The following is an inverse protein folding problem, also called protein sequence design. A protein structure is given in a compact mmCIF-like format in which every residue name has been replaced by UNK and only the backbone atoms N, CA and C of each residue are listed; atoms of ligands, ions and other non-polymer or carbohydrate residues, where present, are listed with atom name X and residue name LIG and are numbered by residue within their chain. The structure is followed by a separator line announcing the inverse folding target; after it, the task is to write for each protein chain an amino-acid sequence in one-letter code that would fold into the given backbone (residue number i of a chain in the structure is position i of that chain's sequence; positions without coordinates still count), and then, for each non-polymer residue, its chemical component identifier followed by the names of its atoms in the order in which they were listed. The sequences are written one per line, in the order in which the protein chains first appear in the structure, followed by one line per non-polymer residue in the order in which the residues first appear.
data_IF_102175792999
#
_entry.id   IF_102175792999
#
_cell.length_a   1.000
_cell.length_b   1.000
_cell.length_c   1.000
_cell.angle_alpha   90.00
_cell.angle_beta   90.00
_cell.angle_gamma   90.00
#
_symmetry.space_group_name_H-M   'P 1'
#
loop_
_entity.id
_entity.type
_entity.pdbx_description
1 polymer ?
#
# COMPACT_ATOMS: atom_id res chain seq x y z
N UNK A 1 14.26 11.66 15.17
CA UNK A 1 13.44 12.69 15.58
C UNK A 1 11.85 12.62 14.59
N UNK A 2 12.49 13.22 13.33
CA UNK A 2 11.62 13.70 12.58
C UNK A 2 10.73 11.87 11.85
N UNK A 3 11.44 11.01 11.95
CA UNK A 3 10.69 9.66 11.86
C UNK A 3 9.80 9.67 13.26
N UNK A 4 10.16 9.82 14.22
CA UNK A 4 9.30 9.31 15.12
C UNK A 4 7.80 10.20 15.51
N UNK A 5 7.90 11.14 15.00
CA UNK A 5 7.03 12.31 14.67
C UNK A 5 5.96 11.66 13.65
N UNK A 6 6.35 11.19 12.43
CA UNK A 6 5.44 10.55 11.63
C UNK A 6 4.78 9.43 12.56
N UNK A 7 5.56 8.26 13.30
CA UNK A 7 5.36 7.30 13.49
C UNK A 7 4.22 7.36 14.56
N UNK A 8 4.14 8.43 14.99
CA UNK A 8 3.37 8.85 16.22
C UNK A 8 2.02 9.36 15.67
N UNK A 9 2.54 10.47 14.31
CA UNK A 9 0.79 10.81 13.64
C UNK A 9 0.03 9.52 13.58
N UNK A 10 0.59 8.25 12.92
CA UNK A 10 -0.09 7.01 12.27
C UNK A 10 -0.12 5.82 13.46
N UNK A 11 0.13 6.73 14.31
CA UNK A 11 -0.68 5.53 15.85
C UNK A 11 0.31 4.32 16.46
N UNK A 12 2.03 4.53 15.78
CA UNK A 12 2.74 3.97 15.97
C UNK A 12 3.90 3.96 17.37
N UNK A 13 3.88 3.11 18.00
CA UNK A 13 4.90 3.53 19.33
C UNK A 13 6.40 3.67 18.75
N UNK A 14 6.52 5.07 19.02
CA UNK A 14 7.80 5.40 18.44
C UNK A 14 8.89 4.55 18.46
N UNK A 15 8.66 4.16 20.37
CA UNK A 15 10.08 2.90 20.78
C UNK A 15 10.48 1.91 19.95
N UNK A 16 9.49 1.14 19.84
CA UNK A 16 10.07 -0.02 18.65
C UNK A 16 9.65 0.36 17.30
N UNK A 17 8.95 1.37 16.79
CA UNK A 17 9.31 1.60 15.25
C UNK A 17 9.95 2.40 14.77
N UNK A 18 10.24 1.77 13.51
CA UNK A 18 11.37 2.32 12.75
C UNK A 18 11.35 3.03 11.30
N UNK A 19 11.87 3.85 10.96
CA UNK A 19 11.91 4.06 9.58
C UNK A 19 12.55 5.34 8.66
N UNK A 20 12.79 5.06 7.52
CA UNK A 20 13.64 6.19 6.92
C UNK A 20 12.80 7.17 5.82
N UNK A 21 13.30 8.19 5.43
CA UNK A 21 12.74 8.93 4.61
C UNK A 21 13.50 8.18 3.13
N UNK A 22 12.42 8.15 1.76
CA UNK A 22 13.43 8.32 0.29
C UNK A 22 12.54 9.68 -0.23
N UNK A 23 12.93 8.98 -1.32
CA UNK A 23 12.72 10.36 -2.55
C UNK A 23 11.47 10.54 -2.37
N UNK A 24 10.48 9.49 -2.68
CA UNK A 24 8.72 9.24 -2.26
C UNK A 24 8.20 7.98 -2.61
N UNK A 25 6.82 7.92 -2.10
CA UNK A 25 5.74 6.97 -2.07
C UNK A 25 6.69 5.90 -3.07
N UNK A 26 6.87 5.83 -4.39
CA UNK A 26 7.59 4.65 -4.79
C UNK A 26 8.23 4.09 -4.54
N UNK A 27 9.39 4.72 -4.01
CA UNK A 27 10.42 4.23 -3.38
C UNK A 27 10.14 3.32 -2.32
N UNK A 28 9.54 4.24 -1.05
CA UNK A 28 8.51 3.64 0.02
C UNK A 28 8.27 2.20 -0.63
N UNK A 29 7.70 2.08 -1.29
CA UNK A 29 6.44 0.80 -1.56
C UNK A 29 7.40 -0.09 -2.27
N UNK A 30 8.66 0.29 -2.85
CA UNK A 30 9.88 -0.83 -3.13
C UNK A 30 10.45 -1.22 -1.82
N UNK A 31 10.80 -0.49 -0.77
CA UNK A 31 11.45 -1.01 0.23
C UNK A 31 10.66 -2.24 1.23
N UNK A 32 9.53 -2.01 1.16
CA UNK A 32 7.97 -3.01 1.59
C UNK A 32 8.46 -3.97 0.88
N UNK A 33 8.02 -4.48 -0.63
CA UNK A 33 8.65 -5.30 -1.05
C UNK A 33 9.88 -5.81 -1.21
N UNK A 34 10.83 -5.29 -1.31
CA UNK A 34 12.14 -6.00 -0.68
C UNK A 34 12.05 -6.38 0.65
N UNK A 35 11.61 -5.88 1.72
CA UNK A 35 11.67 -6.57 2.97
C UNK A 35 10.78 -7.82 3.24
N UNK A 36 9.83 -7.81 2.74
CA UNK A 36 8.52 -8.91 2.51
C UNK A 36 9.29 -10.62 1.59
N UNK A 37 10.07 -9.76 0.56
CA UNK A 37 10.87 -10.95 -0.19
C UNK A 37 11.72 -11.21 0.76
N UNK A 38 12.69 -10.89 1.39
CA UNK A 38 13.58 -11.26 2.34
C UNK A 38 13.01 -11.73 3.49
N UNK A 39 11.78 -11.50 4.02
CA UNK A 39 11.52 -12.48 4.91
C UNK A 39 10.50 -13.70 4.58
N UNK A 40 10.10 -13.40 3.57
CA UNK A 40 9.48 -14.72 2.79
C UNK A 40 10.41 -15.75 2.60
N UNK A 41 11.98 -15.18 2.01
CA UNK A 41 13.02 -15.85 1.62
C UNK A 41 13.49 -16.64 3.23
N UNK A 42 14.03 -15.81 4.08
CA UNK A 42 14.18 -16.45 5.46
C UNK A 42 13.09 -17.65 5.92
N UNK A 43 11.99 -17.80 5.67
CA UNK A 43 11.23 -18.71 6.31
C UNK A 43 11.07 -19.98 5.26
N UNK A 44 11.17 -19.74 3.69
CA UNK A 44 11.82 -20.51 2.61
C UNK A 44 12.77 -21.26 2.58
N UNK A 45 14.02 -20.70 3.36
CA UNK A 45 14.96 -21.37 3.23
C UNK A 45 15.45 -22.42 4.40
N UNK A 46 14.45 -21.99 5.28
CA UNK A 46 14.21 -22.96 6.65
C UNK A 46 13.57 -24.41 5.79
N UNK A 47 12.26 -24.14 5.69
CA UNK A 47 11.16 -24.85 4.61
C UNK A 47 12.32 -25.94 3.93
N UNK A 48 13.25 -25.46 3.31
CA UNK A 48 14.23 -26.24 2.21
C UNK A 48 15.09 -27.14 3.15
N UNK A 49 15.80 -26.60 4.16
CA UNK A 49 16.83 -27.48 4.67
C UNK A 49 15.84 -28.09 5.63
N UNK A 50 14.64 -27.87 6.19
CA UNK A 50 14.38 -29.11 6.76
C UNK A 50 13.53 -30.61 6.14
N UNK A 51 13.05 -30.09 4.78
CA UNK A 51 12.65 -31.07 3.93
C UNK A 51 13.77 -32.08 3.66
N UNK A 52 14.85 -31.19 3.43
CA UNK A 52 16.09 -32.01 2.83
C UNK A 52 16.69 -33.20 4.09
N UNK A 53 16.53 -32.35 5.33
CA UNK A 53 17.01 -33.04 6.48
C UNK A 53 16.11 -34.07 7.29
N UNK A 54 15.02 -34.42 6.05
CA UNK A 54 13.50 -35.30 6.74
C UNK A 54 13.05 -34.97 8.03
N UNK A 55 13.14 -33.66 8.62
CA UNK A 55 12.59 -33.08 10.13
C UNK A 55 11.52 -32.52 9.31
N UNK A 56 10.46 -32.36 7.68
CA UNK A 56 9.20 -31.73 7.81
C UNK A 56 9.23 -32.16 6.68
N UNK A 57 7.84 -32.68 6.59
CA UNK A 57 7.04 -33.25 5.13
C UNK A 57 6.18 -32.49 4.14
N UNK A 58 5.64 -30.56 5.37
CA UNK A 58 5.38 -30.09 5.57
C UNK A 58 5.62 -29.29 3.77
N UNK A 59 4.30 -29.00 2.73
CA UNK A 59 4.65 -28.08 1.62
C UNK A 59 5.45 -26.64 2.17
N UNK A 60 6.13 -26.50 1.00
CA UNK A 60 7.18 -25.26 1.34
C UNK A 60 5.98 -23.54 1.07
N UNK A 61 5.00 -23.82 0.71
CA UNK A 61 3.61 -22.97 0.78
C UNK A 61 3.50 -22.81 2.80
N UNK A 62 2.91 -23.38 3.45
CA UNK A 62 3.34 -23.74 5.07
C UNK A 62 4.03 -22.70 5.39
N UNK A 63 5.61 -23.38 4.77
CA UNK A 63 7.01 -22.75 5.47
C UNK A 63 7.14 -20.95 5.21
N UNK A 64 6.60 -21.21 3.64
CA UNK A 64 6.73 -19.27 3.45
C UNK A 64 5.62 -18.45 4.57
N UNK A 65 4.74 -19.08 5.34
CA UNK A 65 3.78 -18.54 6.16
C UNK A 65 4.09 -18.79 7.82
N UNK A 66 5.36 -19.66 7.84
CA UNK A 66 5.33 -19.93 8.88
C UNK A 66 5.16 -19.09 10.47
N UNK A 67 5.73 -17.70 9.93
CA UNK A 67 6.14 -16.58 11.06
C UNK A 67 7.25 -16.27 12.05
N UNK A 68 7.78 -15.83 12.92
CA UNK A 68 9.12 -15.22 13.13
C UNK A 68 8.80 -16.21 14.53
N UNK A 69 7.94 -16.70 15.17
CA UNK A 69 8.07 -17.51 16.41
C UNK A 69 8.33 -18.81 15.89
N UNK A 70 7.87 -19.51 15.21
CA UNK A 70 7.94 -20.81 14.64
C UNK A 70 9.48 -21.01 13.64
N UNK A 71 9.83 -19.78 13.16
CA UNK A 71 10.95 -19.86 12.46
C UNK A 71 11.97 -19.71 13.45
N UNK A 72 11.96 -19.31 14.53
CA UNK A 72 12.83 -18.89 15.84
C UNK A 72 13.07 -20.25 16.44
N UNK A 73 11.92 -20.82 16.87
CA UNK A 73 11.77 -22.18 17.87
C UNK A 73 12.93 -23.25 16.60
N UNK A 74 12.08 -23.46 15.36
CA UNK A 74 13.02 -24.50 14.83
C UNK A 74 14.65 -23.82 14.56
N UNK A 75 14.72 -22.90 14.07
CA UNK A 75 16.49 -22.44 14.50
C UNK A 75 16.89 -22.89 15.54
N UNK A 76 16.29 -22.36 16.78
CA UNK A 76 17.08 -23.20 17.90
C UNK A 76 16.78 -24.50 18.14
N UNK A 77 15.87 -25.14 17.80
CA UNK A 77 15.64 -26.26 17.93
C UNK A 77 16.82 -27.61 17.18
N UNK A 78 17.20 -26.63 15.91
CA UNK A 78 18.11 -27.59 15.47
C UNK A 78 19.43 -26.86 15.07
N UNK A 79 19.54 -26.22 15.79
CA UNK A 79 20.95 -25.17 16.39
C UNK A 79 21.32 -24.85 15.37
N UNK A 80 20.80 -24.17 13.98
CA UNK A 80 20.74 -23.73 12.91
C UNK A 80 21.55 -21.84 13.24
N UNK A 81 22.40 -21.60 12.18
CA UNK A 81 22.18 -20.08 12.28
C UNK A 81 21.87 -19.89 10.52
N UNK A 82 21.78 -18.30 10.58
CA UNK A 82 21.67 -17.97 9.09
C UNK A 82 22.53 -18.13 8.15
N UNK A 83 23.90 -18.00 8.29
CA UNK A 83 25.11 -18.33 7.68
C UNK A 83 24.51 -19.92 6.98
N UNK A 84 23.92 -20.93 7.64
CA UNK A 84 23.74 -22.19 7.34
C UNK A 84 22.55 -22.07 6.27
N UNK A 85 21.86 -20.99 6.26
CA UNK A 85 20.55 -21.22 5.56
C UNK A 85 21.15 -20.45 4.12
N UNK A 86 22.24 -19.93 4.00
CA UNK A 86 22.38 -19.03 2.61
C UNK A 86 21.73 -20.24 1.57
N UNK A 87 22.84 -21.51 1.48
CA UNK A 87 22.38 -22.37 0.25
C UNK A 87 21.44 -22.11 -0.11
N UNK A 88 20.03 -22.33 0.57
CA UNK A 88 19.11 -22.53 0.58
C UNK A 88 18.27 -21.14 0.36
N UNK A 89 18.86 -20.13 0.42
CA UNK A 89 18.15 -18.50 0.14
C UNK A 89 18.00 -18.03 -1.63
N UNK A 90 16.77 -18.13 -1.68
CA UNK A 90 16.56 -17.23 -3.00
C UNK A 90 16.97 -16.01 -3.44
N UNK A 91 17.03 -15.63 -2.17
CA UNK A 91 18.00 -14.06 -2.45
C UNK A 91 19.64 -14.17 -2.81
N UNK A 92 20.16 -15.12 -2.43
CA UNK A 92 21.54 -15.80 -2.40
C UNK A 92 21.82 -16.57 -3.86
N UNK A 93 20.61 -17.48 -3.97
CA UNK A 93 21.02 -18.35 -5.25
C UNK A 93 20.34 -17.68 -6.11
N UNK A 94 19.61 -17.10 -6.01
CA UNK A 94 18.30 -16.46 -7.66
C UNK A 94 17.50 -17.35 -7.71
N UNK A 95 16.24 -17.06 -7.70
CA UNK A 95 15.24 -17.91 -8.27
C UNK A 95 15.35 -18.74 -9.39
N UNK A 96 15.91 -18.88 -10.23
CA UNK A 96 16.15 -20.04 -11.35
C UNK A 96 17.15 -21.03 -10.72
N UNK A 97 17.88 -20.87 -9.79
CA UNK A 97 18.74 -21.51 -8.88
C UNK A 97 17.72 -22.31 -8.31
N UNK A 98 17.09 -22.00 -7.83
CA UNK A 98 16.34 -22.86 -6.54
C UNK A 98 15.09 -23.60 -7.15
N UNK A 99 14.58 -23.05 -8.72
CA UNK A 99 13.70 -23.43 -9.18
C UNK A 99 14.46 -25.10 -9.99
N UNK A 100 15.50 -25.26 -9.81
CA UNK A 100 15.88 -26.33 -10.41
C UNK A 100 16.60 -26.99 -9.26
N UNK A 101 16.73 -26.44 -8.49
CA UNK A 101 16.94 -26.88 -6.43
C UNK A 101 16.18 -27.91 -6.48
N UNK A 102 14.90 -27.04 -6.39
CA UNK A 102 13.55 -27.62 -5.37
C UNK A 102 13.52 -29.07 -7.17
N UNK A 103 13.67 -28.90 -7.98
CA UNK A 103 13.00 -29.74 -8.61
C UNK A 103 13.94 -31.05 -8.89
N UNK A 104 14.90 -31.23 -8.66
CA UNK A 104 16.09 -31.91 -8.65
C UNK A 104 16.10 -32.84 -7.15
N UNK A 105 15.79 -32.33 -6.14
CA UNK A 105 15.96 -32.60 -4.81
C UNK A 105 14.56 -33.13 -4.19
N UNK A 106 13.61 -32.32 -4.56
CA UNK A 106 11.84 -32.47 -4.01
C UNK A 106 10.86 -33.52 -4.77
N UNK A 107 11.10 -32.84 -6.17
CA UNK A 107 10.32 -33.18 -7.47
C UNK A 107 8.98 -32.51 -7.21
N UNK A 108 8.92 -31.05 -6.84
CA UNK A 108 8.64 -29.89 -6.56
C UNK A 108 8.90 -28.76 -7.28
N UNK A 109 7.92 -27.94 -7.55
CA UNK A 109 7.97 -26.52 -8.60
C UNK A 109 8.56 -25.81 -7.52
N UNK A 110 9.52 -24.17 -7.65
CA UNK A 110 9.76 -23.56 -6.69
C UNK A 110 8.54 -22.64 -6.65
N UNK A 111 7.91 -22.22 -5.41
CA UNK A 111 6.80 -22.00 -5.20
C UNK A 111 7.01 -20.12 -5.70
N UNK A 112 6.30 -19.57 -6.98
CA UNK A 112 6.53 -18.30 -7.28
C UNK A 112 5.23 -17.07 -6.76
N UNK A 113 5.62 -16.57 -5.57
CA UNK A 113 5.53 -15.43 -4.61
C UNK A 113 4.11 -15.01 -5.53
N UNK A 114 2.97 -14.14 -4.79
CA UNK A 114 2.09 -13.04 -5.45
C UNK A 114 2.12 -11.69 -4.77
N UNK A 115 1.58 -10.80 -4.97
CA UNK A 115 1.42 -9.23 -4.39
C UNK A 115 -0.21 -9.55 -4.47
N UNK A 116 -1.09 -9.57 -3.41
CA UNK A 116 -2.66 -8.89 -3.16
C UNK A 116 -2.49 -7.87 -3.38
N UNK A 117 -3.21 -6.87 -4.42
CA UNK A 117 -3.46 -5.08 -4.65
C UNK A 117 -4.60 -5.06 -4.76
N UNK A 118 -4.85 -3.81 -4.33
CA UNK A 118 -5.92 -3.54 -5.05
C UNK A 118 -6.75 -3.25 -6.69
N UNK A 119 -7.19 -3.07 -7.28
CA UNK A 119 -7.73 -3.10 -8.73
C UNK A 119 -6.95 -1.65 -9.55
N UNK A 120 -7.57 -0.76 -8.32
CA UNK A 120 -6.86 0.66 -8.41
C UNK A 120 -5.56 1.26 -7.93
N UNK A 121 -4.53 0.04 -7.96
CA UNK A 121 -3.41 0.23 -7.26
C UNK A 121 -2.32 1.26 -8.01
N UNK A 122 -1.48 2.15 -7.47
CA UNK A 122 -0.40 2.71 -7.64
C UNK A 122 0.27 2.11 -8.78
N UNK A 123 0.78 2.32 -10.18
CA UNK A 123 1.92 1.83 -10.91
C UNK A 123 3.24 1.68 -10.52
N UNK A 124 3.50 1.80 -9.02
CA UNK A 124 4.74 1.46 -8.51
C UNK A 124 4.65 -0.43 -8.47
N UNK A 125 3.39 -0.84 -8.41
CA UNK A 125 3.39 -1.85 -8.02
C UNK A 125 3.98 -2.93 -9.37
N UNK A 126 3.26 -2.97 -10.06
CA UNK A 126 3.58 -3.60 -11.34
C UNK A 126 5.08 -3.13 -11.32
N UNK A 127 5.25 -1.73 -11.43
CA UNK A 127 7.10 -1.54 -11.68
C UNK A 127 7.63 -2.16 -11.02
N UNK A 128 7.72 -2.75 -9.34
CA UNK A 128 8.20 -3.22 -8.16
C UNK A 128 8.28 -4.59 -8.88
N UNK A 129 7.31 -5.48 -9.31
CA UNK A 129 6.98 -7.02 -9.79
C UNK A 129 8.37 -6.78 -10.72
N UNK A 130 8.41 -6.35 -11.24
CA UNK A 130 9.58 -5.86 -12.77
C UNK A 130 10.34 -5.56 -12.30
N UNK A 131 11.05 -4.79 -11.71
CA UNK A 131 12.37 -4.96 -10.48
C UNK A 131 12.62 -5.75 -9.46
N UNK A 132 11.91 -6.46 -8.92
CA UNK A 132 12.61 -7.24 -8.33
C UNK A 132 12.47 -8.74 -8.99
N UNK A 133 12.01 -9.02 -10.26
CA UNK A 133 12.64 -9.96 -10.86
C UNK A 133 11.08 -11.21 -10.62
N UNK A 134 9.61 -10.81 -10.11
CA UNK A 134 8.71 -11.41 -9.98
C UNK A 134 7.93 -11.91 -10.92
N UNK A 135 7.74 -10.55 -12.18
CA UNK A 135 6.74 -10.67 -13.43
C UNK A 135 5.72 -10.03 -12.71
N UNK A 136 5.34 -10.07 -14.02
CA UNK A 136 3.80 -8.75 -13.77
C UNK A 136 2.61 -10.06 -13.39
N UNK A 137 2.66 -11.01 -13.52
CA UNK A 137 1.75 -12.28 -13.31
C UNK A 137 1.90 -12.45 -11.79
N UNK A 138 2.60 -11.99 -11.35
CA UNK A 138 2.97 -12.05 -9.64
C UNK A 138 2.10 -11.39 -8.80
N UNK A 139 1.65 -9.71 -9.55
CA UNK A 139 0.43 -8.84 -9.11
C UNK A 139 -0.66 -9.41 -9.54
N UNK A 140 -1.59 -9.84 -8.62
CA UNK A 140 -2.74 -10.14 -8.39
C UNK A 140 -3.92 -9.37 -7.95
N UNK A 141 -4.30 -8.86 -8.80
CA UNK A 141 -5.48 -7.75 -8.37
C UNK A 141 -6.56 -8.27 -7.60
N UNK A 142 -7.18 -7.41 -6.28
CA UNK A 142 -8.52 -7.77 -5.77
C UNK A 142 -9.78 -6.68 -6.59
N UNK A 143 -10.72 -6.94 -6.40
CA UNK A 143 -11.85 -5.88 -6.64
C UNK A 143 -11.87 -4.94 -5.81
N UNK A 144 -12.51 -3.83 -6.30
CA UNK A 144 -12.87 -2.89 -5.02
C UNK A 144 -14.66 -3.16 -5.72
N UNK A 145 -15.30 -2.63 -4.59
CA UNK A 145 -16.40 -2.16 -3.56
C UNK A 145 -17.38 -1.22 -5.03
N UNK A 146 -18.89 -1.01 -5.06
CA UNK A 146 -19.43 0.26 -5.56
C UNK A 146 -18.87 1.39 -4.75
N UNK A 147 -18.01 1.56 -4.26
CA UNK A 147 -17.00 2.62 -3.84
C UNK A 147 -15.92 2.78 -4.52
N UNK A 148 -15.35 2.09 -4.74
CA UNK A 148 -13.84 2.09 -5.24
C UNK A 148 -12.56 1.97 -4.47
N UNK A 149 -13.27 0.76 -3.15
CA UNK A 149 -12.69 0.13 -2.25
C UNK A 149 -12.02 -0.77 -2.27
N UNK A 150 -10.95 -1.46 -1.72
CA UNK A 150 -10.33 -2.88 -1.63
C UNK A 150 -11.89 -3.52 -1.24
N UNK A 151 -12.46 -4.77 -1.99
CA UNK A 151 -13.22 -5.73 -1.17
C UNK A 151 -12.39 -6.78 -0.28
N UNK A 152 -12.54 -6.85 0.87
CA UNK A 152 -12.51 -7.97 1.91
C UNK A 152 -12.64 -8.98 1.11
N UNK A 153 -14.03 -9.29 0.16
CA UNK A 153 -14.44 -10.55 -0.12
C UNK A 153 -13.78 -10.99 -1.18
N UNK A 154 -12.97 -10.16 -2.05
CA UNK A 154 -12.56 -10.57 -3.06
C UNK A 154 -11.04 -10.95 -2.69
N UNK A 155 -10.30 -10.15 -1.75
CA UNK A 155 -9.11 -10.42 -1.02
C UNK A 155 -9.50 -11.69 -0.34
N UNK A 156 -10.20 -11.92 0.23
CA UNK A 156 -10.53 -13.64 0.85
C UNK A 156 -9.99 -14.78 -0.43
N UNK A 157 -11.11 -14.76 -1.43
CA UNK A 157 -11.06 -15.30 -2.76
C UNK A 157 -9.47 -15.35 -3.26
N UNK A 158 -8.63 -14.45 -3.38
CA UNK A 158 -7.78 -14.00 -3.94
C UNK A 158 -6.36 -15.01 -2.27
N UNK A 159 -6.47 -15.19 -1.60
CA UNK A 159 -5.52 -15.53 -0.30
C UNK A 159 -6.09 -16.90 -0.60
N UNK A 160 -7.33 -17.60 -0.39
CA UNK A 160 -7.76 -19.21 -1.04
C UNK A 160 -7.58 -19.25 -1.67
N UNK A 161 -7.49 -19.20 -3.47
CA UNK A 161 -6.58 -18.98 -4.55
C UNK A 161 -5.21 -19.62 -4.70
N UNK A 162 -4.34 -18.69 -3.59
CA UNK A 162 -2.97 -18.60 -3.52
C UNK A 162 -2.67 -20.23 -2.35
N UNK A 163 -3.61 -20.31 -1.86
CA UNK A 163 -3.52 -21.46 -0.45
C UNK A 163 -3.60 -22.87 -1.45
N UNK A 164 -4.47 -22.80 -2.29
CA UNK A 164 -4.64 -23.85 -3.56
C UNK A 164 -3.45 -24.17 -4.68
N UNK A 165 -3.61 -22.93 -4.92
CA UNK A 165 -1.92 -22.96 -6.01
C UNK A 165 -0.66 -23.20 -5.63
N UNK A 166 -0.76 -23.30 -3.80
CA UNK A 166 0.90 -23.21 -3.80
C UNK A 166 1.71 -21.67 -4.00
N UNK A 167 0.41 -21.05 -4.47
CA UNK A 167 1.62 -19.48 -4.37
C UNK A 167 1.50 -19.15 -2.80
N UNK A 168 3.25 -18.26 -2.62
CA UNK A 168 3.44 -17.92 -1.48
C UNK A 168 2.85 -16.20 -1.84
N UNK A 169 2.31 -16.03 -0.43
CA UNK A 169 1.47 -14.49 -0.46
C UNK A 169 2.19 -13.79 0.10
N UNK A 170 3.42 -13.17 -0.49
CA UNK A 170 4.56 -11.98 -0.27
C UNK A 170 3.70 -11.02 0.98
N UNK A 171 2.59 -10.65 0.09
CA UNK A 171 2.34 -8.96 0.22
C UNK A 171 0.72 -8.84 0.04
N UNK A 172 -0.10 -8.72 1.32
CA UNK A 172 -1.46 -7.66 1.06
C UNK A 172 -1.01 -6.26 0.93
N UNK A 173 -1.47 -5.67 0.43
CA UNK A 173 -1.44 -3.88 0.31
C UNK A 173 -2.89 -3.46 0.03
N UNK A 174 -2.79 -2.50 1.34
CA UNK A 174 -4.35 -2.31 1.50
C UNK A 174 -3.89 -0.33 0.89
N UNK A 175 -4.12 0.70 0.53
CA UNK A 175 -4.48 1.86 0.03
C UNK A 175 -4.83 2.81 1.02
N UNK A 176 -4.67 3.91 1.15
CA UNK A 176 -5.34 4.69 2.34
C UNK A 176 -4.62 6.53 1.13
N UNK A 177 -5.76 6.91 0.77
CA UNK A 177 -5.88 7.79 -0.27
C UNK A 177 -5.70 7.15 -1.58
N UNK A 178 -6.51 6.99 -2.56
CA UNK A 178 -6.31 6.19 -4.27
C UNK A 178 -6.06 7.22 -4.49
N UNK A 179 -4.95 7.21 -5.72
CA UNK A 179 -4.99 8.90 -6.30
C UNK A 179 -5.96 9.46 -7.41
N UNK A 180 -7.21 8.29 -7.79
CA UNK A 180 -8.10 8.64 -8.76
C UNK A 180 -9.23 9.40 -7.99
N UNK A 181 -9.32 8.83 -6.70
CA UNK A 181 -10.89 8.62 -6.45
C UNK A 181 -10.94 9.18 -4.96
N UNK A 182 -9.07 9.15 -4.23
CA UNK A 182 -8.96 9.84 -2.64
C UNK A 182 -9.65 8.44 -1.97
N UNK A 183 -10.14 7.35 -1.94
CA UNK A 183 -11.00 6.51 -1.42
C UNK A 183 -9.55 5.66 -0.18
N UNK A 184 -10.17 5.66 0.77
CA UNK A 184 -9.61 4.68 1.82
C UNK A 184 -9.92 3.33 1.98
N UNK A 185 -9.07 2.66 1.61
CA UNK A 185 -9.67 0.80 1.51
C UNK A 185 -9.78 0.71 2.98
N UNK A 186 -10.42 -0.48 3.32
CA UNK A 186 -11.10 -0.62 4.90
C UNK A 186 -9.88 -1.91 5.61
N UNK A 187 -8.99 -0.57 5.60
CA UNK A 187 -7.69 -0.98 6.57
C UNK A 187 -8.04 -1.91 7.81
N UNK A 188 -8.54 -1.26 8.59
CA UNK A 188 -9.39 -2.37 9.77
C UNK A 188 -9.91 -4.13 9.37
N UNK A 189 -10.86 -4.08 8.34
CA UNK A 189 -11.45 -5.16 7.94
C UNK A 189 -10.29 -6.19 7.42
N UNK A 190 -9.43 -5.45 6.85
CA UNK A 190 -8.63 -6.24 6.23
C UNK A 190 -7.25 -6.92 6.64
N UNK A 191 -7.14 -5.89 7.85
CA UNK A 191 -6.68 -6.63 9.50
C UNK A 191 -6.95 -7.57 9.72
N UNK A 192 -8.50 -7.42 9.83
CA UNK A 192 -9.10 -8.92 10.87
C UNK A 192 -9.36 -10.00 9.95
N UNK A 193 -9.21 -9.63 8.83
CA UNK A 193 -9.29 -10.72 8.04
C UNK A 193 -7.76 -11.59 7.72
N UNK A 194 -6.58 -10.65 7.65
CA UNK A 194 -5.26 -11.07 7.94
C UNK A 194 -5.02 -12.03 9.36
N UNK A 195 -5.58 -11.14 9.94
CA UNK A 195 -5.80 -12.11 11.84
C UNK A 195 -6.00 -13.35 11.53
N UNK A 196 -7.46 -13.33 11.11
CA UNK A 196 -8.19 -14.75 11.18
C UNK A 196 -7.60 -15.46 10.08
N UNK A 197 -6.94 -15.11 9.14
CA UNK A 197 -6.12 -16.29 8.44
C UNK A 197 -4.89 -16.98 9.02
N UNK A 198 -4.39 -15.75 10.03
CA UNK A 198 -3.04 -16.32 10.78
C UNK A 198 -3.60 -17.44 12.30
N UNK A 199 -4.87 -16.99 12.71
CA UNK A 199 -5.20 -17.90 13.88
C UNK A 199 -5.65 -18.86 13.56
N UNK A 200 -6.54 -19.12 12.15
CA UNK A 200 -7.06 -20.42 11.38
C UNK A 200 -6.07 -21.24 10.70
N UNK A 201 -5.32 -20.55 10.36
CA UNK A 201 -4.53 -21.59 9.24
C UNK A 201 -3.16 -20.77 9.49
N UNK A 202 -2.47 -20.41 10.62
CA UNK A 202 -1.11 -20.12 10.46
C UNK A 202 -0.77 -19.12 9.54
N UNK A 203 -1.17 -18.49 9.06
CA UNK A 203 -0.44 -17.69 7.41
C UNK A 203 0.06 -16.12 7.82
N UNK A 204 1.19 -16.53 7.96
CA UNK A 204 1.90 -14.72 8.39
C UNK A 204 2.01 -13.86 7.53
N UNK A 205 0.83 -13.20 7.05
CA UNK A 205 1.01 -12.59 5.76
C UNK A 205 1.63 -11.13 5.95
N UNK A 206 2.38 -10.75 4.98
CA UNK A 206 2.55 -8.83 5.21
C UNK A 206 1.96 -8.09 4.61
N UNK A 207 1.27 -7.01 5.73
CA UNK A 207 -0.04 -6.17 5.14
C UNK A 207 0.87 -4.59 4.82
N UNK A 208 0.95 -4.29 3.90
CA UNK A 208 1.39 -2.89 3.69
C UNK A 208 0.66 -1.72 3.83
N UNK A 209 0.27 -1.04 4.07
CA UNK A 209 -0.81 0.10 3.58
C UNK A 209 0.58 1.56 2.67
N UNK A 210 -0.05 1.48 1.26
CA UNK A 210 0.33 2.62 0.79
C UNK A 210 -0.78 4.06 0.56
N UNK A 211 -0.07 4.67 2.19
CA UNK A 211 -0.57 5.67 2.50
C UNK A 211 -0.28 6.83 2.00
N UNK A 212 0.88 7.24 1.38
CA UNK A 212 1.56 7.90 0.05
C UNK A 212 0.64 9.49 0.50
N UNK A 213 -0.92 9.74 0.18
CA UNK A 213 -1.57 10.40 -0.30
C UNK A 213 -2.23 10.76 1.46
N UNK A 214 -3.00 9.90 1.77
CA UNK A 214 -4.36 9.51 2.87
C UNK A 214 -4.18 9.23 4.06
N UNK A 215 -2.04 8.95 4.64
CA UNK A 215 -1.60 8.94 5.75
C UNK A 215 -1.56 9.98 6.48
N UNK A 216 -2.18 11.74 6.15
CA UNK A 216 -1.64 12.64 6.74
C UNK A 216 -3.14 12.77 7.43
N UNK A 217 -4.28 12.23 6.91
CA UNK A 217 -5.18 12.51 7.65
C UNK A 217 -5.74 11.37 9.04
N UNK A 218 -4.11 10.87 9.48
CA UNK A 218 -4.51 10.45 10.62
C UNK A 218 -3.94 11.47 11.90
N UNK A 219 -3.50 12.62 11.56
CA UNK A 219 -3.58 13.94 12.47
C UNK A 219 -4.82 14.31 12.74
N UNK A 220 -5.80 13.91 12.08
CA UNK A 220 -7.28 14.88 12.37
C UNK A 220 -7.74 14.04 13.33
N UNK A 221 -7.70 12.54 13.54
CA UNK A 221 -8.67 11.62 14.60
C UNK A 221 -8.97 11.91 15.50
N UNK A 222 -8.14 12.60 16.32
CA UNK A 222 -8.51 12.86 17.77
C UNK A 222 -8.51 14.55 17.60
N UNK A 223 -9.73 14.96 16.79
CA UNK A 223 -10.36 16.72 17.13
C UNK A 223 -11.67 16.65 17.50
N UNK A 224 -11.97 17.46 18.31
CA UNK A 224 -13.51 17.32 18.40
C UNK A 224 -14.33 17.98 17.05
N UNK A 225 -13.77 18.20 16.30
CA UNK A 225 -14.28 18.96 15.31
C UNK A 225 -13.77 17.78 13.34
N UNK A 226 -13.46 16.67 13.61
CA UNK A 226 -13.22 15.91 13.01
C UNK A 226 -14.53 15.10 11.90
N UNK A 227 -14.21 15.17 10.79
CA UNK A 227 -15.57 15.69 9.79
C UNK A 227 -15.16 14.30 8.81
N UNK A 228 -14.04 13.10 9.05
CA UNK A 228 -13.94 11.78 8.60
C UNK A 228 -14.97 11.25 8.82
N UNK A 229 -15.29 10.34 7.72
CA UNK A 229 -16.82 9.05 8.03
C UNK A 229 -16.03 7.97 9.13
N UNK A 230 -16.83 7.84 9.56
CA UNK A 230 -16.62 6.16 10.97
C UNK A 230 -15.63 4.85 9.98
N UNK A 231 -16.04 4.81 8.82
CA UNK A 231 -14.91 3.89 8.47
C UNK A 231 -13.84 4.45 7.58
N UNK A 232 -13.22 5.82 7.67
CA UNK A 232 -12.04 6.50 7.22
C UNK A 232 -11.67 6.04 8.87
N UNK A 233 -11.98 6.87 9.97
CA UNK A 233 -11.51 6.41 11.12
C UNK A 233 -11.11 5.03 11.64
N UNK A 234 -12.15 4.75 11.62
CA UNK A 234 -11.59 2.83 11.92
C UNK A 234 -10.51 2.39 10.97
N UNK A 235 -10.84 3.30 9.76
CA UNK A 235 -9.47 2.15 8.69
C UNK A 235 -7.78 2.93 8.94
N UNK A 236 -7.97 4.24 9.36
CA UNK A 236 -7.30 4.73 9.83
C UNK A 236 -6.47 4.35 11.18
N UNK A 237 -7.44 4.27 11.77
CA UNK A 237 -6.40 3.64 13.30
C UNK A 237 -6.22 2.49 13.34
N UNK A 238 -6.60 1.65 12.23
CA UNK A 238 -5.52 0.72 12.19
C UNK A 238 -4.71 0.24 11.57
N UNK A 239 -4.30 1.18 11.19
CA UNK A 239 -2.57 1.12 10.93
C UNK A 239 -1.79 0.74 11.43
N UNK A 240 -1.84 1.02 13.14
CA UNK A 240 -0.69 0.39 13.76
C UNK A 240 -0.65 -1.15 13.40
N UNK A 241 -1.62 -2.00 13.03
CA UNK A 241 -2.16 -3.60 12.53
C UNK A 241 -1.07 -3.86 11.67
N UNK A 242 -0.19 -3.24 10.45
CA UNK A 242 0.20 -3.25 9.28
C UNK A 242 1.88 -3.88 10.00
N UNK A 243 2.15 -4.34 8.77
CA UNK A 243 3.09 -4.58 8.95
C UNK A 243 4.30 -3.30 8.14
N UNK A 244 4.08 -2.65 7.60
CA UNK A 244 4.49 -1.39 7.16
C UNK A 244 3.80 -0.46 6.54
N UNK A 245 4.13 0.56 6.26
CA UNK A 245 3.13 1.84 6.00
C UNK A 245 4.25 2.58 5.05
N UNK A 246 3.77 3.00 4.04
CA UNK A 246 4.31 4.18 2.84
C UNK A 246 3.49 5.73 3.50
N UNK A 247 4.28 6.71 3.26
CA UNK A 247 4.24 8.04 3.85
C UNK A 247 4.61 9.31 2.36
N UNK A 248 3.84 9.93 2.30
CA UNK A 248 5.03 11.26 1.39
C UNK A 248 4.26 12.38 2.20
N UNK A 249 5.69 12.88 2.91
CA UNK A 249 5.34 14.49 3.43
C UNK A 249 5.04 15.45 2.36
N UNK A 250 5.85 15.13 0.80
CA UNK A 250 5.63 16.14 -0.19
C UNK A 250 4.24 16.13 -0.62
N UNK A 251 3.12 15.44 -0.48
CA UNK A 251 2.02 15.51 -0.39
C UNK A 251 1.40 15.85 0.18
N UNK A 252 0.19 15.31 1.43
CA UNK A 252 -0.35 16.18 2.40
C UNK A 252 0.56 16.70 4.09
N UNK A 253 1.77 16.77 3.78
CA UNK A 253 2.38 17.03 4.65
C UNK A 253 3.25 18.61 4.55
N UNK A 254 2.47 18.96 2.62
CA UNK A 254 2.91 20.47 2.71
C UNK A 254 4.76 20.68 2.67
N UNK A 255 5.43 19.72 2.47
CA UNK A 255 6.64 19.87 2.29
C UNK A 255 7.78 19.72 1.13
N UNK A 256 8.38 20.57 0.69
CA UNK A 256 8.98 20.43 -0.53
C UNK A 256 9.04 19.07 -1.08
N UNK A 257 9.10 18.67 -2.08
CA UNK A 257 9.68 17.36 -3.20
C UNK A 257 11.30 17.59 -3.00
N UNK A 258 12.14 16.27 -3.05
CA UNK A 258 11.50 14.96 -2.96
C UNK A 258 11.44 14.39 -1.28
N UNK A 259 10.08 13.74 -0.77
CA UNK A 259 10.09 13.25 0.19
C UNK A 259 9.34 12.58 0.46
N UNK A 260 9.54 11.33 0.71
CA UNK A 260 8.96 9.87 0.59
C UNK A 260 9.40 9.70 2.14
N UNK A 261 8.76 8.96 2.90
CA UNK A 261 9.26 7.81 4.16
C UNK A 261 8.33 6.61 4.08
N UNK A 262 8.90 5.79 4.62
CA UNK A 262 8.61 4.62 4.83
C UNK A 262 8.60 3.79 6.53
N UNK A 263 7.66 3.32 6.99
CA UNK A 263 7.90 3.19 8.28
C UNK A 263 7.22 1.68 8.62
N UNK A 264 7.95 1.43 9.62
CA UNK A 264 7.51 -0.07 10.19
C UNK A 264 7.24 -0.01 12.24
N UNK A 265 6.60 -1.18 12.23
CA UNK A 265 5.90 -1.18 13.59
C UNK A 265 7.18 -1.14 15.04
N UNK A 266 8.09 -2.22 13.93
CA UNK A 266 9.10 -3.11 14.94
C UNK A 266 10.52 -2.97 13.95
N UNK A 267 11.51 -2.94 14.72
CA UNK A 267 12.71 -2.71 14.10
C UNK A 267 13.14 -3.86 13.68
N UNK A 268 13.32 -5.19 13.99
CA UNK A 268 13.37 -6.09 13.56
C UNK A 268 12.81 -6.34 12.16
N UNK A 269 11.82 -5.83 11.97
CA UNK A 269 11.83 -5.83 10.28
C UNK A 269 12.91 -4.98 9.03
N UNK A 270 13.73 -4.79 9.87
CA UNK A 270 14.82 -3.80 9.03
C UNK A 270 16.15 -4.68 9.34
N UNK A 271 16.70 -6.16 10.25
CA UNK A 271 17.43 -6.95 10.38
C UNK A 271 17.15 -7.85 9.28
N UNK A 272 16.03 -8.51 8.49
CA UNK A 272 16.04 -8.86 7.79
C UNK A 272 16.17 -8.90 6.18
N UNK A 273 17.13 -7.86 5.67
CA UNK A 273 16.85 -7.28 5.04
C UNK A 273 18.60 -6.71 5.18
N UNK A 274 19.35 -6.96 5.33
CA UNK A 274 21.07 -6.39 5.61
C UNK A 274 21.84 -6.98 4.76
N UNK A 275 22.55 -6.04 3.59
CA UNK A 275 23.84 -6.38 2.78
C UNK A 275 24.99 -5.51 3.61
N UNK A 276 25.79 -6.62 4.24
CA UNK A 276 27.12 -6.62 4.64
C UNK A 276 28.27 -6.18 3.52
N UNK A 277 29.01 -4.76 3.96
CA UNK A 277 29.85 -4.56 3.30
C UNK A 277 30.95 -4.07 4.15
N UNK A 278 32.15 -5.25 3.60
CA UNK A 278 33.93 -5.12 4.11
C UNK A 278 34.27 -3.45 4.62
N UNK A 279 34.16 -2.87 4.07
CA UNK A 279 34.43 -1.87 4.47
C UNK A 279 33.72 -0.59 5.68
N UNK A 280 32.58 -1.24 5.90
CA UNK A 280 31.37 -0.43 6.75
C UNK A 280 30.80 -1.07 8.03
N UNK A 281 32.09 -2.13 8.80
CA UNK A 281 31.35 -2.89 9.47
C UNK A 281 31.50 -2.04 10.79
N UNK A 282 32.00 -0.89 11.16
CA UNK A 282 31.56 -0.19 11.87
C UNK A 282 30.35 0.50 12.51
N UNK A 283 29.93 0.89 11.17
CA UNK A 283 28.50 1.39 11.03
C UNK A 283 27.83 0.15 11.58
N UNK A 284 27.77 -0.95 10.95
CA UNK A 284 26.67 -1.93 11.73
C UNK A 284 26.18 -1.99 12.86
N UNK A 285 26.81 -1.50 14.06
CA UNK A 285 26.11 -1.49 15.47
C UNK A 285 25.25 0.02 15.73
N UNK A 286 24.66 0.74 14.55
CA UNK A 286 24.01 1.54 14.28
C UNK A 286 22.28 1.12 14.87
N UNK A 287 21.63 1.84 16.06
CA UNK A 287 20.09 1.45 16.55
C UNK A 287 19.50 1.98 15.28
N UNK A 288 19.87 2.93 14.22
CA UNK A 288 18.92 3.20 13.11
C UNK A 288 19.30 2.46 11.34
N UNK A 289 18.27 2.74 10.74
CA UNK A 289 18.06 2.14 9.82
C UNK A 289 19.51 2.43 8.81
N UNK A 290 20.35 1.80 8.22
CA UNK A 290 21.66 2.01 7.54
C UNK A 290 21.50 1.86 6.07
N UNK A 291 23.10 2.33 5.60
CA UNK A 291 22.79 1.97 3.77
C UNK A 291 22.65 0.67 3.68
N UNK A 292 23.20 -0.23 4.82
CA UNK A 292 22.77 -1.66 4.91
C UNK A 292 21.43 -2.08 4.82
N UNK A 293 20.81 -1.20 5.42
CA UNK A 293 19.61 -2.24 5.74
C UNK A 293 18.43 -1.16 4.39
N UNK A 294 18.68 -0.42 3.79
CA UNK A 294 17.97 0.62 2.75
C UNK A 294 18.50 0.23 0.99
N UNK A 295 17.51 0.37 0.63
CA UNK A 295 17.64 0.63 -1.29
C UNK A 295 18.01 1.54 -1.28
N UNK A 296 18.19 2.88 -0.84
CA UNK A 296 18.75 3.61 -0.79
C UNK A 296 20.33 3.78 -0.19
N UNK A 297 22.02 4.26 -0.18
CA UNK A 297 22.57 4.44 0.51
C UNK A 297 23.11 5.47 1.06
N UNK A 298 23.11 6.77 0.20
CA UNK A 298 22.99 8.05 0.72
C UNK A 298 21.50 8.67 0.24
N UNK A 299 21.06 9.35 1.92
CA UNK A 299 20.21 9.94 1.32
C UNK A 299 20.00 11.48 1.61
N UNK A 300 18.86 11.78 1.03
CA UNK A 300 18.55 13.38 0.88
C UNK A 300 18.58 14.04 2.17
N UNK A 301 19.40 15.13 3.49
CA UNK A 301 18.79 15.18 4.52
C UNK A 301 17.70 16.57 4.31
N UNK A 302 17.30 16.77 3.15
CA UNK A 302 16.59 18.49 3.46
C UNK A 302 15.06 17.76 3.51
N UNK A 303 14.40 16.45 3.37
CA UNK A 303 13.14 16.44 3.47
C UNK A 303 12.64 15.91 5.27
N UNK A 304 14.30 14.96 5.50
CA UNK A 304 13.21 15.10 6.76
C UNK A 304 13.85 16.14 7.93
N UNK A 305 14.56 17.60 7.92
CA UNK A 305 14.46 18.64 8.21
C UNK A 305 13.08 19.20 7.52
N UNK A 306 13.04 19.40 6.83
CA UNK A 306 11.50 20.26 6.55
C UNK A 306 10.50 19.54 7.43
N UNK A 307 10.41 18.36 6.76
CA UNK A 307 9.18 17.17 7.91
C UNK A 307 9.30 17.73 9.56
N UNK A 308 10.48 18.12 10.13
CA UNK A 308 10.66 18.43 11.42
C UNK A 308 10.54 19.72 11.80
N UNK A 309 11.07 20.83 11.11
CA UNK A 309 10.76 22.25 10.83
C UNK A 309 9.06 22.34 11.25
N UNK A 310 8.33 21.75 10.09
CA UNK A 310 6.94 21.72 9.48
C UNK A 310 6.56 21.44 10.74
N UNK A 311 6.94 20.62 11.39
CA UNK A 311 6.10 19.82 12.78
C UNK A 311 6.27 20.96 14.07
N UNK A 312 7.16 21.35 13.84
CA UNK A 312 7.36 22.37 15.16
C UNK A 312 6.40 23.84 14.74
N UNK A 313 6.05 23.75 13.70
CA UNK A 313 5.71 25.26 13.36
C UNK A 313 4.00 24.90 13.56
N UNK A 314 3.61 23.89 12.80
CA UNK A 314 2.34 23.17 12.68
C UNK A 314 2.65 20.92 12.96
N UNK A 315 2.10 20.93 14.54
CA UNK A 315 1.95 19.81 14.64
C UNK A 315 1.29 18.74 14.16
N UNK A 316 1.53 17.57 14.12
CA UNK A 316 0.87 16.48 13.13
C UNK A 316 -0.34 15.96 14.32
N UNK A 317 -1.00 16.80 14.79
CA UNK A 317 -1.79 16.55 15.27
C UNK A 317 -3.53 17.13 15.05
N UNK A 318 -4.70 17.13 15.72
CA UNK A 318 -5.68 17.76 15.40
C UNK A 318 -5.17 19.34 15.65
N UNK A 319 -4.69 19.55 16.40
CA UNK A 319 -4.49 20.93 16.72
C UNK A 319 -3.32 22.20 15.28
N UNK A 320 -2.55 21.51 14.59
CA UNK A 320 -1.94 21.32 13.73
C UNK A 320 -2.54 20.86 12.72
N UNK A 321 -1.77 20.18 11.58
CA UNK A 321 -1.84 19.40 10.38
C UNK A 321 -3.40 19.14 10.52
N UNK A 322 -4.26 18.24 11.28
CA UNK A 322 -4.81 17.74 11.33
C UNK A 322 -6.25 18.66 11.51
N UNK A 323 -6.25 19.58 12.01
CA UNK A 323 -7.39 20.85 12.09
C UNK A 323 -7.16 21.95 10.35
N UNK A 324 -6.14 21.95 9.73
CA UNK A 324 -6.28 22.09 8.71
C UNK A 324 -6.78 20.99 7.27
N UNK A 325 -6.51 19.60 7.58
CA UNK A 325 -6.69 18.92 6.90
C UNK A 325 -8.57 18.66 6.96
N UNK A 326 -8.78 18.90 8.26
CA UNK A 326 -10.18 18.79 8.24
C UNK A 326 -11.22 20.03 7.90
N UNK A 327 -10.14 21.17 8.03
CA UNK A 327 -10.97 22.62 7.00
C UNK A 327 -10.95 22.06 5.40
N UNK A 328 -10.23 21.21 4.60
CA UNK A 328 -9.81 21.20 3.44
C UNK A 328 -11.07 20.20 3.41
N UNK A 329 -11.60 18.89 3.55
CA UNK A 329 -12.61 18.18 3.99
C UNK A 329 -13.57 18.86 4.22
N UNK A 330 -14.10 20.02 5.28
CA UNK A 330 -15.21 20.93 5.20
C UNK A 330 -15.30 21.48 3.89
N UNK A 331 -14.24 22.02 3.47
CA UNK A 331 -14.50 22.74 1.97
C UNK A 331 -14.74 22.25 0.88
N UNK A 332 -14.05 20.81 1.09
CA UNK A 332 -14.50 19.62 -0.19
C UNK A 332 -16.01 19.44 -0.19
N UNK A 333 -16.54 19.03 0.91
CA UNK A 333 -18.29 18.44 1.47
C UNK A 333 -18.71 19.79 0.59
N UNK A 334 -18.80 21.02 1.03
CA UNK A 334 -19.34 22.03 0.57
C UNK A 334 -19.19 22.85 -0.78
N UNK A 335 -18.10 22.39 -1.29
CA UNK A 335 -18.22 22.23 -2.63
C UNK A 335 -18.73 21.01 -3.63
N UNK A 336 -18.78 20.33 -3.04
CA UNK A 336 -19.21 18.72 -3.85
C UNK A 336 -20.79 19.61 -3.93
N UNK A 337 -21.45 19.73 -2.76
CA UNK A 337 -22.76 20.46 -2.45
C UNK A 337 -23.30 21.64 -3.63
N UNK A 338 -21.99 22.86 -3.61
CA UNK A 338 -21.96 23.76 -4.61
C UNK A 338 -22.44 23.67 -6.05
N UNK A 339 -20.76 22.58 -6.65
CA UNK A 339 -20.87 22.09 -7.90
C UNK A 339 -22.45 20.96 -8.25
N UNK A 340 -22.68 20.13 -7.18
CA UNK A 340 -24.13 19.20 -7.73
C UNK A 340 -25.23 20.38 -8.13
N UNK A 341 -25.07 21.56 -7.22
CA UNK A 341 -26.21 22.25 -7.46
C UNK A 341 -26.44 23.52 -8.75
N UNK A 342 -25.08 22.93 -9.43
CA UNK A 342 -24.70 24.15 -10.63
C UNK A 342 -25.60 23.94 -11.94
N UNK A 343 -25.59 22.33 -12.34
CA UNK A 343 -26.36 21.40 -13.59
C UNK A 343 -27.18 20.68 -13.28
N UNK A 344 -28.41 19.84 -13.62
CA UNK A 344 -28.51 18.69 -13.49
C UNK A 344 -27.51 17.37 -14.31
N UNK A 345 -27.10 17.81 -15.58
CA UNK A 345 -26.21 16.86 -16.12
C UNK A 345 -24.66 16.80 -15.55
N UNK A 346 -24.63 17.81 -14.33
CA UNK A 346 -23.81 17.40 -13.37
C UNK A 346 -23.83 15.76 -12.39
N UNK A 347 -22.89 14.89 -12.83
CA UNK A 347 -23.11 13.10 -12.34
C UNK A 347 -21.59 13.42 -10.99
N UNK A 348 -22.28 13.94 -9.74
CA UNK A 348 -21.08 13.61 -9.00
C UNK A 348 -21.10 12.21 -8.90
N UNK A 349 -19.75 12.35 -8.23
CA UNK A 349 -19.15 11.05 -7.84
C UNK A 349 -19.61 10.57 -6.23
N UNK A 350 -19.97 9.43 -5.69
CA UNK A 350 -19.88 9.50 -4.60
C UNK A 350 -18.66 10.20 -3.83
N UNK A 351 -19.31 10.68 -2.45
CA UNK A 351 -17.99 11.88 -1.70
C UNK A 351 -17.00 10.81 -1.62
N UNK A 352 -15.59 11.65 -1.95
CA UNK A 352 -14.68 10.94 -1.39
C UNK A 352 -14.36 10.52 -0.24
N UNK A 353 -13.18 9.89 0.49
CA UNK A 353 -12.69 9.93 1.64
C UNK A 353 -11.40 11.07 2.34
N UNK A 354 -11.30 11.60 1.03
CA UNK A 354 -10.15 13.08 1.26
C UNK A 354 -10.68 13.66 0.44
N UNK A 355 -9.55 14.88 0.20
CA UNK A 355 -10.17 15.71 -0.16
C UNK A 355 -9.84 15.97 -1.79
N UNK A 356 -10.63 15.14 -2.36
CA UNK A 356 -10.47 14.86 -4.21
C UNK A 356 -11.89 14.58 -3.84
N UNK A 357 -12.20 15.52 -5.44
CA UNK A 357 -13.49 15.58 -5.84
C UNK A 357 -13.62 15.04 -7.30
N UNK A 358 -14.61 14.11 -7.71
CA UNK A 358 -14.58 13.25 -9.12
C UNK A 358 -16.32 13.96 -9.62
N UNK A 359 -16.00 14.20 -10.58
CA UNK A 359 -17.83 14.54 -11.42
C UNK A 359 -17.76 14.12 -12.75
N UNK A 360 -18.51 13.38 -13.02
CA UNK A 360 -18.85 13.41 -14.85
C UNK A 360 -20.00 14.43 -15.52
N UNK A 361 -20.23 14.70 -16.38
CA UNK A 361 -21.24 15.08 -17.50
C UNK A 361 -21.71 14.80 -18.12
N UNK A 362 -23.47 14.41 -17.72
CA UNK A 362 -24.02 13.31 -19.06
C UNK A 362 -25.68 14.16 -18.68
N UNK A 363 -25.96 14.31 -19.91
CA UNK A 363 -27.67 14.83 -19.71
C UNK A 363 -28.55 13.52 -19.36
N UNK A 364 -29.64 13.18 -18.54
CA UNK A 364 -30.48 12.18 -19.00
C UNK A 364 -30.37 11.13 -20.32
N UNK A 365 -30.21 9.64 -20.09
CA UNK A 365 -30.27 8.82 -21.51
C UNK A 365 -28.74 8.51 -22.34
N UNK A 366 -27.71 9.77 -21.66
CA UNK A 366 -26.63 9.82 -22.18
C UNK A 366 -25.73 8.61 -22.49
N UNK A 367 -25.63 8.16 -23.61
CA UNK A 367 -24.62 6.81 -23.83
C UNK A 367 -22.90 7.08 -23.22
N UNK A 368 -22.14 6.62 -22.70
CA UNK A 368 -20.78 6.68 -21.61
C UNK A 368 -20.08 7.26 -22.77
N UNK A 369 -20.01 7.23 -24.08
CA UNK A 369 -19.26 7.73 -24.50
C UNK A 369 -19.52 9.20 -24.97
N UNK A 370 -20.50 9.50 -25.23
CA UNK A 370 -21.31 11.09 -25.07
C UNK A 370 -20.54 11.43 -23.54
N UNK A 371 -21.24 11.54 -22.75
CA UNK A 371 -20.81 11.84 -21.36
C UNK A 371 -19.34 11.58 -21.14
N UNK A 372 -18.45 10.74 -21.40
CA UNK A 372 -16.83 11.10 -21.97
C UNK A 372 -16.72 12.46 -22.73
N UNK A 373 -17.15 12.80 -24.02
CA UNK A 373 -17.37 13.69 -24.73
C UNK A 373 -17.73 15.34 -23.60
N UNK A 374 -18.71 14.91 -23.36
CA UNK A 374 -19.00 16.81 -22.74
C UNK A 374 -18.44 16.78 -21.30
N UNK A 375 -17.67 15.72 -21.05
CA UNK A 375 -16.70 15.40 -19.46
C UNK A 375 -15.14 16.23 -20.10
N UNK A 376 -14.70 15.84 -21.23
CA UNK A 376 -13.05 15.99 -21.94
C UNK A 376 -13.69 17.66 -22.24
N UNK A 377 -14.97 18.04 -22.91
CA UNK A 377 -15.16 18.73 -23.31
C UNK A 377 -14.92 20.55 -21.83
N UNK A 378 -15.62 19.46 -20.99
CA UNK A 378 -15.10 21.02 -19.31
C UNK A 378 -14.36 20.79 -19.12
N UNK A 379 -13.10 19.76 -18.92
CA UNK A 379 -11.55 19.80 -18.44
C UNK A 379 -10.69 20.73 -19.76
N UNK A 380 -11.68 20.67 -21.10
CA UNK A 380 -10.48 21.45 -21.66
C UNK A 380 -10.92 23.25 -21.71
N UNK A 381 -11.82 23.61 -21.03
CA UNK A 381 -11.84 24.63 -20.49
C UNK A 381 -11.54 25.14 -18.89
N UNK A 382 -11.49 23.90 -18.11
CA UNK A 382 -10.72 24.04 -17.29
C UNK A 382 -9.25 24.50 -17.58
N UNK A 383 -8.79 24.06 -18.50
CA UNK A 383 -7.51 24.19 -18.57
C UNK A 383 -7.20 25.25 -19.76
N UNK A 384 -7.84 26.09 -19.62
CA UNK A 384 -8.08 27.79 -20.25
C UNK A 384 -7.69 28.77 -19.37
N UNK A 385 -8.56 28.60 -17.77
CA UNK A 385 -8.17 29.06 -16.77
C UNK A 385 -7.15 29.14 -15.85
N UNK A 386 -6.29 30.35 -15.93
CA UNK A 386 -5.41 30.19 -15.03
C UNK A 386 -5.30 29.63 -13.27
N UNK A 387 -6.83 30.45 -13.15
CA UNK A 387 -7.63 30.54 -11.73
C UNK A 387 -7.79 28.91 -11.07
N UNK A 388 -8.33 27.98 -12.22
CA UNK A 388 -8.84 26.67 -12.38
C UNK A 388 -7.79 25.72 -12.52
N UNK A 389 -7.98 24.33 -11.55
CA UNK A 389 -6.71 23.25 -11.61
C UNK A 389 -7.79 22.16 -11.36
N UNK A 390 -8.01 21.60 -13.03
CA UNK A 390 -8.57 19.89 -12.77
C UNK A 390 -7.94 19.26 -13.71
N UNK A 391 -7.97 18.32 -13.39
CA UNK A 391 -6.94 16.75 -13.85
C UNK A 391 -8.34 16.05 -14.44
N UNK A 392 -8.30 15.20 -15.46
CA UNK A 392 -8.56 13.80 -16.50
C UNK A 392 -8.52 12.97 -15.89
N UNK A 393 -9.40 12.36 -15.20
CA UNK A 393 -9.08 10.64 -14.84
C UNK A 393 -10.22 9.81 -15.42
N UNK A 394 -9.52 8.74 -15.99
CA UNK A 394 -10.65 7.56 -16.20
C UNK A 394 -10.75 6.63 -15.29
N UNK A 395 -12.02 6.27 -15.07
CA UNK A 395 -12.34 5.00 -14.19
C UNK A 395 -12.46 3.55 -15.59
N UNK A 396 -11.96 2.80 -15.44
CA UNK A 396 -11.97 1.66 -16.71
C UNK A 396 -12.90 0.77 -15.59
N UNK A 397 -14.05 0.40 -16.73
CA UNK A 397 -14.87 -1.03 -16.39
C UNK A 397 -13.99 -2.01 -15.64
N UNK A 398 -12.23 -2.83 -16.31
CA UNK A 398 -11.74 -3.64 -15.52
C UNK A 398 -11.58 -3.21 -14.41
N UNK A 399 -11.32 -2.44 -13.79
CA UNK A 399 -11.33 -1.91 -12.38
C UNK A 399 -12.02 -1.55 -11.74
N UNK A 400 -12.99 -0.89 -12.30
CA UNK A 400 -14.27 0.37 -11.86
C UNK A 400 -15.44 -0.42 -12.02
N UNK A 401 -15.77 -1.60 -12.26
CA UNK A 401 -16.70 -2.30 -12.56
C UNK A 401 -18.09 -2.12 -12.29
N UNK A 402 -18.25 -2.05 -10.95
CA UNK A 402 -19.47 -1.59 -10.31
C UNK A 402 -19.80 -0.14 -10.17
N UNK A 403 -18.25 0.88 -9.63
CA UNK A 403 -19.47 2.17 -9.68
C UNK A 403 -19.28 2.51 -10.70
N UNK A 404 -18.48 2.54 -12.29
CA UNK A 404 -18.99 2.85 -13.25
C UNK A 404 -20.17 2.45 -13.45
N UNK A 405 -20.59 0.68 -13.54
CA UNK A 405 -22.29 0.71 -14.25
C UNK A 405 -22.98 1.41 -13.11
N UNK A 406 -22.95 1.72 -11.26
CA UNK A 406 -23.96 2.29 -10.59
C UNK A 406 -23.97 3.78 -11.13
N UNK A 407 -23.11 4.54 -11.57
CA UNK A 407 -22.78 5.33 -11.82
C UNK A 407 -23.72 6.16 -13.18
N UNK A 408 -23.91 5.30 -13.81
CA UNK A 408 -24.11 5.21 -15.65
C UNK A 408 -25.78 4.82 -15.07
N UNK A 409 -25.72 4.23 -14.67
CA UNK A 409 -27.29 3.92 -14.35
C UNK A 409 -27.96 5.05 -13.82
N UNK A 410 -27.61 5.49 -12.87
CA UNK A 410 -28.11 6.57 -11.76
C UNK A 410 -28.47 8.09 -13.25
N UNK A 411 -28.09 7.88 -14.68
CA UNK A 411 -28.28 9.16 -15.72
C UNK A 411 -29.42 8.46 -17.04
N UNK A 412 -29.57 6.84 -16.78
CA UNK A 412 -30.31 5.89 -17.26
C UNK A 412 -29.46 5.88 -19.06
N UNK A 413 -28.26 6.15 -18.85
CA UNK A 413 -27.27 5.66 -20.13
C UNK A 413 -26.83 4.46 -19.99
N UNK A 414 -26.40 4.04 -21.76
CA UNK A 414 -25.92 3.12 -22.14
C UNK A 414 -24.12 2.68 -21.59
N UNK A 415 -23.73 1.84 -21.39
CA UNK A 415 -22.38 1.52 -21.12
C UNK A 415 -21.87 1.03 -22.93
N UNK A 416 -21.13 2.13 -23.75
CA UNK A 416 -20.87 1.51 -25.27
C UNK A 416 -19.16 1.86 -25.25
N UNK A 417 -18.62 1.79 -23.99
CA UNK A 417 -16.84 2.18 -23.87
C UNK A 417 -16.63 1.25 -22.45
N UNK A 418 -15.36 1.28 -22.72
CA UNK A 418 -14.97 0.39 -21.50
C UNK A 418 -14.45 1.20 -19.95
N UNK A 419 -14.71 2.83 -20.57
CA UNK A 419 -13.96 3.62 -19.69
C UNK A 419 -14.97 5.08 -19.41
N UNK A 420 -14.82 5.65 -17.76
CA UNK A 420 -15.74 6.55 -17.47
C UNK A 420 -14.54 7.82 -17.62
N UNK A 421 -15.01 9.09 -17.76
CA UNK A 421 -13.77 10.12 -18.01
C UNK A 421 -15.00 11.03 -17.23
N UNK A 422 -14.05 11.81 -15.85
CA UNK A 422 -14.43 12.21 -14.78
C UNK A 422 -13.44 13.62 -14.67
N UNK A 423 -14.16 14.89 -14.78
CA UNK A 423 -13.06 15.72 -13.98
C UNK A 423 -12.74 15.23 -11.97
N UNK A 424 -11.29 15.68 -12.02
CA UNK A 424 -11.25 15.06 -10.65
C UNK A 424 -10.37 16.58 -9.69
N UNK A 425 -10.87 16.91 -9.63
CA UNK A 425 -10.49 18.02 -8.60
C UNK A 425 -9.51 17.88 -6.71
N UNK A 426 -8.35 18.74 -6.21
CA UNK A 426 -7.65 18.47 -5.00
C UNK A 426 -7.56 19.65 -4.47
#
# INVERSE_FOLDING_TARGET
EAINLLANMVGLDPKPARGHFTSGGTLANFEAVWRARYRLDHWLALGVWLKLNQHSDAPLFEWAHCGWPVYREQMKRHGLSEPELLPYSSVVMGALAMSRFAREHFDEEWPEPVLLVPGNKHYSWPKAANIFGLGREAVWSCDLDDRGRLSPLSLKGQIDRAKVEGRPIMMVVSVAGTTELGMIDPVDKVADLLDDFREDCGLHIWHHIDAAYGGYFCSALDGEACVLSEASESALRAFPRASSITLDPHKLGFVPYACGAFLVPDANAYLVSNIHAPYLEEVVNAEFPSWSTTLEGSRAATGPSAVWLSAKIMPLDSSGHGGFLNTSLQITRAFYEAVSSVSPDIRMLDSSDTNVLCFAVAAEGDALSEANRKTDAVIADFRKSPELSATRTGLTIEHYGELVKSTVVRWGGLLDTDQLTVVRMV
#
